data_IF_032266282900
#
_entry.id   IF_032266282900
#
_cell.length_a   1.000
_cell.length_b   1.000
_cell.length_c   1.000
_cell.angle_alpha   90.00
_cell.angle_beta   90.00
_cell.angle_gamma   90.00
#
_symmetry.space_group_name_H-M   'P 1'
#
loop_
_entity.id
_entity.type
_entity.pdbx_description
1 polymer ?
#
# COMPACT_ATOMS: atom_id res chain seq x y z
N UNK A 1 4.01 1.10 -14.48
CA UNK A 1 3.64 0.80 -12.84
C UNK A 1 2.97 1.78 -12.64
N UNK A 2 1.80 1.30 -12.04
CA UNK A 2 0.51 2.41 -11.80
C UNK A 2 0.14 2.96 -10.31
N UNK A 3 -0.35 4.06 -9.73
CA UNK A 3 -0.59 4.42 -8.03
C UNK A 3 -2.12 3.95 -8.43
N UNK A 4 -2.50 3.79 -6.86
CA UNK A 4 -3.53 3.19 -6.71
C UNK A 4 -3.75 3.78 -4.83
N UNK A 5 -5.19 3.95 -4.94
CA UNK A 5 -5.83 4.19 -3.64
C UNK A 5 -7.11 3.10 -3.64
N UNK A 6 -7.27 2.96 -2.38
CA UNK A 6 -8.07 1.30 -1.99
C UNK A 6 -9.21 1.89 -0.83
N UNK A 7 -10.21 1.07 -0.97
CA UNK A 7 -11.24 1.65 0.24
C UNK A 7 -11.31 0.02 0.34
N UNK A 8 -11.40 -1.01 1.95
CA UNK A 8 -12.13 -2.44 1.54
C UNK A 8 -13.41 -1.77 2.76
N UNK A 9 -13.59 -1.33 3.37
CA UNK A 9 -15.00 -0.73 3.91
C UNK A 9 -16.16 -0.72 2.89
N UNK A 10 -16.16 -0.26 1.70
CA UNK A 10 -16.82 -0.21 0.98
C UNK A 10 -17.29 -1.49 0.19
N UNK A 11 -16.25 -2.32 0.16
CA UNK A 11 -16.72 -3.56 -0.18
C UNK A 11 -17.21 -4.55 0.54
N UNK A 12 -17.54 -4.53 2.31
CA UNK A 12 -17.85 -5.14 3.18
C UNK A 12 -19.49 -4.86 2.92
N UNK A 13 -19.87 -3.38 3.05
CA UNK A 13 -21.29 -2.56 3.24
C UNK A 13 -22.44 -3.23 1.73
N UNK A 14 -21.22 -3.41 0.87
CA UNK A 14 -22.41 -4.06 0.07
C UNK A 14 -22.51 -5.54 -0.27
N UNK A 15 -22.25 -5.96 1.11
CA UNK A 15 -22.62 -7.78 1.09
C UNK A 15 -21.75 -9.04 -0.02
N UNK A 16 -20.43 -8.02 -0.52
CA UNK A 16 -20.16 -8.89 -1.21
C UNK A 16 -18.99 -9.76 -0.04
N UNK A 17 -18.57 -10.86 0.02
CA UNK A 17 -17.41 -11.24 0.65
C UNK A 17 -15.91 -10.79 0.50
N UNK A 18 -15.40 -10.92 1.34
CA UNK A 18 -13.62 -10.58 0.94
C UNK A 18 -12.83 -11.91 -0.08
N UNK A 19 -14.10 -11.93 -0.89
CA UNK A 19 -13.68 -12.81 -1.99
C UNK A 19 -13.13 -12.11 -3.09
N UNK A 20 -11.93 -12.48 -3.48
CA UNK A 20 -10.97 -11.80 -4.51
C UNK A 20 -11.96 -11.64 -5.84
N UNK A 21 -12.08 -9.97 -5.80
CA UNK A 21 -13.19 -10.15 -7.02
C UNK A 21 -12.01 -9.18 -8.38
N UNK A 22 -11.68 -10.42 -9.46
CA UNK A 22 -11.77 -9.11 -10.47
C UNK A 22 -13.24 -9.11 -11.02
N UNK A 23 -13.40 -7.99 -11.79
CA UNK A 23 -14.87 -7.38 -12.31
C UNK A 23 -14.18 -7.29 -13.90
N UNK A 24 -14.43 -8.26 -14.79
CA UNK A 24 -15.41 -7.97 -16.50
C UNK A 24 -16.53 -8.78 -16.69
N UNK A 25 -17.24 -7.86 -17.42
CA UNK A 25 -18.61 -7.88 -17.63
C UNK A 25 -18.18 -9.49 -18.88
N UNK A 26 -19.14 -10.36 -18.53
CA UNK A 26 -19.19 -11.73 -19.03
C UNK A 26 -18.49 -12.66 -17.94
N UNK A 27 -19.30 -13.52 -16.95
CA UNK A 27 -19.29 -14.71 -16.56
C UNK A 27 -18.43 -14.46 -15.15
N UNK A 28 -18.36 -15.01 -14.10
CA UNK A 28 -17.81 -14.57 -12.83
C UNK A 28 -17.19 -15.88 -12.79
N UNK A 29 -16.02 -15.98 -12.88
CA UNK A 29 -15.38 -17.05 -12.61
C UNK A 29 -14.44 -16.73 -11.16
N UNK A 30 -14.93 -17.66 -10.03
CA UNK A 30 -14.17 -17.57 -8.96
C UNK A 30 -13.06 -18.49 -9.24
N UNK A 31 -12.15 -17.55 -8.48
CA UNK A 31 -10.89 -18.28 -8.09
C UNK A 31 -10.65 -18.35 -6.87
N UNK A 32 -10.54 -19.28 -6.48
CA UNK A 32 -10.08 -19.86 -4.98
C UNK A 32 -8.62 -20.46 -4.26
N UNK A 33 -7.85 -20.04 -5.51
CA UNK A 33 -6.98 -20.45 -5.20
C UNK A 33 -5.71 -19.43 -5.28
N UNK A 34 -5.60 -18.03 -4.61
CA UNK A 34 -4.87 -17.18 -4.58
C UNK A 34 -4.29 -17.18 -3.39
N UNK A 35 -2.90 -16.50 -3.22
CA UNK A 35 -1.89 -17.15 -2.47
C UNK A 35 -1.20 -15.11 -2.22
N UNK A 36 -1.07 -14.86 -0.57
CA UNK A 36 -0.81 -13.20 -0.83
C UNK A 36 0.15 -13.09 0.58
N UNK A 37 1.33 -12.68 -0.04
CA UNK A 37 2.91 -12.16 1.30
C UNK A 37 2.96 -10.90 1.53
N UNK A 38 3.40 -10.41 2.45
CA UNK A 38 3.68 -9.20 3.06
C UNK A 38 4.95 -8.82 3.82
N UNK A 39 5.73 -7.67 3.31
CA UNK A 39 6.92 -7.61 4.39
C UNK A 39 6.69 -6.05 4.56
N UNK A 40 6.42 -5.83 5.64
CA UNK A 40 5.91 -4.38 6.45
C UNK A 40 6.00 -3.67 7.72
N UNK A 41 6.39 -2.67 7.77
CA UNK A 41 6.27 -2.32 9.43
C UNK A 41 4.71 -1.77 9.63
N UNK A 42 4.31 -1.76 11.08
CA UNK A 42 3.23 -1.45 11.47
C UNK A 42 3.93 -0.70 12.89
N UNK A 43 2.34 0.16 12.86
CA UNK A 43 2.67 0.93 14.35
C UNK A 43 0.92 1.33 14.95
N UNK A 44 0.83 1.44 16.16
CA UNK A 44 -0.43 1.34 16.64
C UNK A 44 -0.45 3.21 16.78
N UNK A 45 0.73 4.20 16.69
CA UNK A 45 0.70 5.24 16.64
C UNK A 45 0.10 6.01 15.40
N UNK A 46 0.27 7.18 15.61
CA UNK A 46 -0.38 8.02 13.97
C UNK A 46 -1.90 7.91 13.71
N UNK A 47 -2.53 7.55 15.35
CA UNK A 47 -4.30 7.96 14.68
C UNK A 47 -4.60 8.68 13.79
N UNK A 48 -4.35 9.96 13.06
CA UNK A 48 -4.70 10.83 12.45
C UNK A 48 -3.94 10.70 11.01
N UNK A 49 -3.14 9.90 10.58
CA UNK A 49 -2.50 9.47 9.16
C UNK A 49 -0.69 9.46 9.48
N UNK A 50 -0.39 9.12 8.15
CA UNK A 50 1.13 9.03 7.97
C UNK A 50 1.27 9.45 6.52
N UNK A 51 2.70 9.99 6.69
CA UNK A 51 3.49 9.62 5.36
C UNK A 51 4.39 9.48 5.13
N UNK A 52 5.13 8.90 3.76
CA UNK A 52 5.96 8.52 3.52
C UNK A 52 6.36 9.09 2.13
N UNK A 53 7.40 8.28 2.01
CA UNK A 53 7.97 8.59 0.15
C UNK A 53 8.79 7.41 0.09
N UNK A 54 8.54 6.89 -1.03
CA UNK A 54 8.54 5.19 -1.44
C UNK A 54 9.13 5.15 -2.78
N UNK A 55 9.73 4.37 -2.72
CA UNK A 55 11.51 4.29 -3.70
C UNK A 55 10.58 3.65 -4.58
N UNK A 56 10.33 3.55 -6.05
CA UNK A 56 9.61 2.89 -7.09
C UNK A 56 10.22 2.53 -7.73
N UNK A 57 10.37 0.84 -8.37
CA UNK A 57 11.04 0.77 -9.02
C UNK A 57 10.28 -0.20 -10.22
N UNK A 58 10.81 -0.30 -11.46
CA UNK A 58 9.93 -1.02 -12.46
C UNK A 58 10.11 -2.20 -12.22
N UNK A 59 9.33 -3.64 -12.14
CA UNK A 59 8.96 -4.71 -12.42
C UNK A 59 8.89 -5.59 -13.66
N UNK A 60 9.03 -5.58 -15.10
CA UNK A 60 9.31 -5.77 -16.32
C UNK A 60 8.36 -7.42 -16.39
N UNK A 61 8.87 -8.40 -15.31
CA UNK A 61 8.56 -9.68 -15.73
C UNK A 61 7.26 -9.93 -15.12
N UNK A 62 6.44 -9.21 -14.10
CA UNK A 62 4.93 -9.85 -13.61
C UNK A 62 4.15 -10.02 -14.72
N UNK A 63 3.87 -11.46 -14.15
CA UNK A 63 2.54 -11.82 -15.23
C UNK A 63 1.26 -11.42 -15.21
N UNK A 64 0.55 -11.55 -15.94
CA UNK A 64 -0.99 -11.28 -16.01
C UNK A 64 -1.68 -11.38 -14.57
N UNK A 65 -1.45 -12.57 -14.03
CA UNK A 65 -2.50 -12.98 -12.72
C UNK A 65 -1.50 -12.80 -11.59
N UNK A 66 -0.45 -12.23 -11.54
CA UNK A 66 0.58 -11.36 -10.12
C UNK A 66 0.39 -10.08 -10.05
N UNK A 67 0.36 -9.59 -8.87
CA UNK A 67 0.73 -8.62 -7.58
C UNK A 67 1.87 -8.44 -7.35
N UNK A 68 2.75 -7.30 -7.30
CA UNK A 68 3.43 -6.53 -6.40
C UNK A 68 3.09 -5.42 -6.31
N UNK A 69 3.46 -4.99 -4.78
CA UNK A 69 3.25 -4.09 -4.55
C UNK A 69 3.89 -3.01 -3.81
N UNK A 70 3.75 -1.98 -2.89
CA UNK A 70 4.29 -0.96 -2.05
C UNK A 70 3.26 0.21 -1.85
N UNK A 71 3.21 0.28 -0.78
CA UNK A 71 2.02 1.06 0.09
C UNK A 71 2.46 1.72 1.60
N UNK A 72 1.57 2.60 1.50
CA UNK A 72 1.11 2.84 3.23
C UNK A 72 -0.57 2.71 2.86
N UNK A 73 -0.87 1.72 4.28
CA UNK A 73 -2.04 1.16 4.83
C UNK A 73 -2.44 2.13 6.16
N UNK A 74 -3.98 2.44 6.56
CA UNK A 74 -4.42 2.79 7.45
C UNK A 74 -5.72 1.73 7.89
N UNK A 75 -5.37 1.25 9.16
CA UNK A 75 -6.96 0.55 9.84
C UNK A 75 -7.45 0.76 10.80
N UNK A 76 -8.56 0.36 11.32
CA UNK A 76 -9.27 -0.13 12.55
C UNK A 76 -9.85 -1.04 12.33
N UNK A 77 -10.56 -1.68 13.77
CA UNK A 77 -11.23 -2.22 14.07
C UNK A 77 -10.78 -3.81 13.95
N UNK A 78 -9.40 -3.92 14.03
CA UNK A 78 -8.73 -4.91 13.92
C UNK A 78 -9.04 -5.51 15.12
N UNK A 79 -9.32 -5.19 16.37
CA UNK A 79 -9.84 -6.40 17.89
C UNK A 79 -10.83 -6.63 17.70
N UNK A 80 -11.73 -6.07 16.76
CA UNK A 80 -13.08 -6.49 16.55
C UNK A 80 -13.49 -7.79 15.59
N UNK A 81 -15.00 -8.21 15.33
CA UNK A 81 -15.04 -9.24 14.62
C UNK A 81 -15.10 -9.14 13.01
N UNK A 82 -14.16 -9.54 11.93
CA UNK A 82 -13.38 -9.72 10.74
C UNK A 82 -14.39 -8.20 9.92
N UNK A 83 -16.44 -8.01 10.20
CA UNK A 83 -16.86 -7.51 9.36
C UNK A 83 -17.10 -5.99 9.90
N UNK A 84 -16.31 -5.44 10.92
CA UNK A 84 -15.73 -3.95 11.12
C UNK A 84 -14.67 -3.57 11.11
N UNK A 85 -13.42 -4.85 10.44
CA UNK A 85 -12.60 -4.53 10.29
C UNK A 85 -12.86 -3.20 8.64
N UNK A 86 -12.16 -1.65 8.52
CA UNK A 86 -12.27 -1.31 7.62
C UNK A 86 -10.54 -0.46 7.60
N UNK A 87 -10.25 -0.71 6.13
CA UNK A 87 -8.62 -0.50 5.69
C UNK A 87 -8.75 0.89 4.69
N UNK A 88 -8.16 1.80 4.75
CA UNK A 88 -7.86 2.41 3.63
C UNK A 88 -6.17 2.29 3.01
N UNK A 89 -5.86 2.16 1.96
CA UNK A 89 -4.31 2.39 1.36
C UNK A 89 -4.61 3.06 0.11
N UNK A 90 -2.85 3.60 0.07
CA UNK A 90 -2.44 3.84 -0.95
C UNK A 90 -0.95 3.98 -0.93
N UNK A 91 -0.91 3.57 -2.80
CA UNK A 91 0.51 2.98 -3.34
C UNK A 91 1.18 2.56 -4.61
N UNK A 92 1.63 1.93 -5.08
CA UNK A 92 1.83 1.58 -6.47
C UNK A 92 1.79 0.10 -6.46
N UNK A 93 1.57 -0.47 -7.85
CA UNK A 93 1.48 -2.25 -8.17
C UNK A 93 1.83 -2.04 -9.49
N UNK A 94 3.27 -2.98 -10.08
CA UNK A 94 3.27 -4.02 -10.71
C UNK A 94 2.88 -4.83 -12.08
N UNK A 95 1.50 -4.69 -12.30
CA UNK A 95 0.53 -5.27 -13.21
C UNK A 95 0.19 -4.56 -14.19
N UNK A 96 0.84 -3.08 -14.54
CA UNK A 96 0.13 -2.51 -15.40
C UNK A 96 -0.88 -1.78 -16.09
N UNK A 97 -2.19 -1.87 -14.68
CA UNK A 97 -3.24 -1.48 -14.81
C UNK A 97 -4.15 -2.88 -15.45
N UNK A 98 -3.50 -4.02 -15.36
CA UNK A 98 -4.52 -5.51 -15.91
C UNK A 98 -5.44 -6.26 -15.03
N UNK A 99 -5.09 -5.93 -14.05
CA UNK A 99 -5.98 -6.63 -12.54
C UNK A 99 -7.17 -5.87 -13.10
N UNK A 100 -8.11 -6.53 -13.42
CA UNK A 100 -9.43 -5.68 -12.78
C UNK A 100 -10.11 -5.86 -11.76
N UNK A 101 -10.54 -4.70 -10.90
CA UNK A 101 -10.98 -5.02 -9.40
C UNK A 101 -11.30 -3.84 -9.07
N UNK A 102 -12.16 -3.71 -7.55
CA UNK A 102 -12.36 -2.37 -7.21
C UNK A 102 -10.66 -1.47 -6.62
N UNK A 103 -10.94 -0.95 -7.78
CA UNK A 103 -9.17 -0.21 -7.46
C UNK A 103 -9.58 0.99 -8.21
N UNK A 104 -8.53 2.29 -7.63
CA UNK A 104 -8.96 3.59 -8.27
C UNK A 104 -10.44 4.39 -8.16
N UNK A 105 -10.52 5.11 -8.96
CA UNK A 105 -12.00 5.55 -9.31
C UNK A 105 -13.10 4.39 -9.56
N UNK A 106 -12.56 2.98 -9.77
CA UNK A 106 -13.75 2.09 -10.01
C UNK A 106 -14.54 1.83 -8.54
N UNK A 107 -14.10 1.65 -7.72
CA UNK A 107 -14.97 1.86 -6.62
C UNK A 107 -15.29 2.62 -6.42
N UNK A 108 -17.03 2.70 -5.74
CA UNK A 108 -17.38 4.19 -5.23
C UNK A 108 -17.00 3.71 -3.48
N UNK A 109 -16.24 5.34 -3.67
CA UNK A 109 -15.44 5.88 -2.29
C UNK A 109 -14.44 6.54 -1.95
N UNK A 110 -13.57 6.39 -3.19
CA UNK A 110 -12.76 8.05 -3.42
C UNK A 110 -13.51 9.20 -4.01
N UNK A 111 -13.25 9.72 -3.35
CA UNK A 111 -13.77 10.97 -4.37
C UNK A 111 -12.80 12.40 -4.86
N UNK A 112 -12.19 12.30 -5.88
CA UNK A 112 -11.68 13.39 -6.39
C UNK A 112 -11.52 14.94 -6.42
N UNK A 113 -10.65 15.57 -5.97
CA UNK A 113 -11.06 16.81 -5.50
C UNK A 113 -10.70 17.58 -6.87
N UNK A 114 -9.81 17.14 -7.65
CA UNK A 114 -9.95 18.06 -9.69
C UNK A 114 -10.09 16.37 -9.98
N UNK A 115 -11.00 16.52 -11.01
CA UNK A 115 -11.49 15.29 -11.60
C UNK A 115 -10.69 15.51 -12.82
N UNK A 116 -9.83 16.97 -13.14
CA UNK A 116 -8.80 17.57 -14.37
C UNK A 116 -7.52 16.61 -14.12
N UNK A 117 -7.19 15.93 -12.96
CA UNK A 117 -6.07 16.32 -12.44
C UNK A 117 -5.29 15.10 -12.80
N UNK A 118 -4.28 15.22 -13.65
CA UNK A 118 -3.12 13.43 -13.81
C UNK A 118 -2.66 12.92 -13.01
N UNK A 119 -2.88 13.40 -11.58
CA UNK A 119 -2.53 11.98 -10.47
C UNK A 119 -3.69 11.55 -10.08
N UNK A 120 -5.05 11.81 -10.43
CA UNK A 120 -5.76 10.44 -9.99
C UNK A 120 -5.16 9.35 -10.01
N UNK A 121 -5.99 8.11 -8.85
CA UNK A 121 -5.58 6.94 -8.63
C UNK A 121 -5.32 6.12 -10.22
N UNK A 122 -4.80 5.14 -10.38
CA UNK A 122 -4.16 4.68 -12.14
C UNK A 122 -3.56 5.28 -12.92
N UNK A 123 -2.74 6.71 -12.71
CA UNK A 123 -2.08 6.89 -13.22
C UNK A 123 -0.36 6.77 -13.36
N UNK A 124 -0.32 6.56 -14.48
CA UNK A 124 1.57 5.81 -14.45
C UNK A 124 2.49 6.45 -13.88
N UNK A 125 3.25 5.84 -12.88
CA UNK A 125 4.32 7.01 -12.57
C UNK A 125 5.64 6.50 -13.26
N UNK A 126 6.45 7.49 -13.71
CA UNK A 126 7.67 7.70 -14.66
C UNK A 126 8.20 9.17 -14.25
N UNK A 127 9.77 9.09 -14.24
CA UNK A 127 10.55 8.15 -14.25
C UNK A 127 10.36 7.04 -12.80
N UNK A 128 11.37 6.00 -13.47
CA UNK A 128 11.10 4.70 -12.18
C UNK A 128 12.77 4.30 -11.64
N UNK A 129 12.60 3.95 -10.89
CA UNK A 129 14.09 3.61 -10.01
C UNK A 129 15.08 2.54 -10.70
N UNK A 130 16.44 2.92 -10.89
CA UNK A 130 17.17 1.99 -11.80
C UNK A 130 17.47 1.13 -10.52
N UNK A 131 18.32 0.02 -10.71
CA UNK A 131 19.15 -0.57 -10.10
C UNK A 131 20.47 -0.15 -10.40
N UNK A 132 21.13 0.24 -8.95
CA UNK A 132 22.51 0.87 -8.75
C UNK A 132 22.66 2.11 -9.50
N UNK A 133 21.43 2.31 -9.96
CA UNK A 133 21.61 4.16 -10.03
C UNK A 133 20.40 5.33 -9.95
N UNK A 134 19.69 6.04 -10.25
CA UNK A 134 19.11 6.65 -9.93
C UNK A 134 17.83 6.19 -9.18
N UNK A 135 17.60 7.07 -8.32
CA UNK A 135 16.18 6.46 -7.39
C UNK A 135 15.47 7.62 -8.10
N UNK A 136 13.93 7.32 -7.53
CA UNK A 136 12.78 7.80 -7.96
C UNK A 136 11.76 7.58 -6.74
N UNK A 137 11.12 8.49 -6.42
CA UNK A 137 10.36 8.27 -5.59
C UNK A 137 8.76 9.42 -5.61
N UNK A 138 7.57 8.54 -5.04
CA UNK A 138 6.40 9.24 -4.85
C UNK A 138 6.69 9.50 -3.42
N UNK A 139 5.76 10.83 -3.27
CA UNK A 139 5.41 11.04 -1.51
C UNK A 139 4.28 10.93 -1.18
N UNK A 140 3.81 10.03 -0.76
CA UNK A 140 2.21 10.08 -0.42
C UNK A 140 2.23 10.32 1.29
N UNK A 141 0.63 10.86 1.43
CA UNK A 141 0.40 11.32 2.64
C UNK A 141 -1.09 11.02 3.05
N UNK A 142 -1.72 10.04 3.65
CA UNK A 142 -3.16 10.33 4.01
C UNK A 142 -3.02 10.20 5.41
N UNK A 143 -4.03 11.58 5.43
CA UNK A 143 -4.03 12.08 6.79
C UNK A 143 -6.06 12.19 7.03
N UNK A 144 -6.82 12.25 8.05
CA UNK A 144 -7.60 12.62 8.29
C UNK A 144 -7.91 14.18 8.80
N UNK A 145 -8.81 15.05 8.29
CA UNK A 145 -9.40 16.30 7.93
C UNK A 145 -9.81 16.42 9.68
N UNK A 146 -9.05 17.22 10.47
CA UNK A 146 -10.28 18.13 11.53
C UNK A 146 -11.71 18.61 11.14
N UNK A 147 -11.42 19.23 10.15
CA UNK A 147 -12.90 20.15 9.72
C UNK A 147 -14.06 19.11 9.34
N UNK A 148 -13.61 18.34 8.41
CA UNK A 148 -15.14 17.62 7.62
C UNK A 148 -14.64 15.66 8.31
N UNK A 149 -13.30 15.34 8.85
CA UNK A 149 -13.03 13.94 9.50
C UNK A 149 -13.07 13.21 8.30
N UNK A 150 -12.74 13.66 6.67
CA UNK A 150 -12.73 12.86 5.86
C UNK A 150 -11.07 12.14 5.86
N UNK A 151 -10.62 10.97 5.08
CA UNK A 151 -9.48 10.88 4.71
C UNK A 151 -8.56 11.41 3.32
N UNK A 152 -7.85 12.00 4.11
CA UNK A 152 -7.35 12.64 2.65
C UNK A 152 -5.99 12.11 2.01
N UNK A 153 -6.07 12.03 0.83
CA UNK A 153 -4.67 11.45 -0.03
C UNK A 153 -4.05 12.66 -0.92
N UNK A 154 -3.06 13.16 -0.60
CA UNK A 154 -1.43 13.93 -1.32
C UNK A 154 -1.10 12.50 -1.65
N UNK A 155 -0.79 13.32 -2.51
CA UNK A 155 0.57 12.54 -3.62
C UNK A 155 1.70 13.99 -4.06
N UNK A 156 3.14 13.65 -3.52
CA UNK A 156 3.84 14.98 -4.01
C UNK A 156 2.91 16.49 -3.16
N UNK A 157 2.80 15.88 -2.59
CA UNK A 157 2.01 17.31 -1.54
C UNK A 157 0.82 17.85 -1.75
N UNK A 158 0.43 17.02 -3.41
CA UNK A 158 -0.83 17.97 -3.99
C UNK A 158 -2.18 17.08 -3.36
N UNK A 159 -3.43 17.88 -2.92
CA UNK A 159 -4.46 16.99 -2.51
C UNK A 159 -4.80 16.27 -3.75
N UNK A 160 -5.42 15.48 -3.96
CA UNK A 160 -5.91 14.49 -5.29
C UNK A 160 -7.12 13.98 -4.83
N UNK A 161 -7.43 13.55 -3.54
CA UNK A 161 -8.88 13.43 -3.35
C UNK A 161 -8.79 12.81 -1.29
N UNK A 162 -9.87 12.41 -1.49
CA UNK A 162 -10.39 12.03 -0.09
C UNK A 162 -11.48 10.74 -0.24
N UNK A 163 -11.54 9.78 1.10
CA UNK A 163 -12.70 8.65 1.34
C UNK A 163 -13.49 9.46 2.22
N UNK A 164 -14.88 9.78 1.98
CA UNK A 164 -15.84 10.56 3.08
C UNK A 164 -15.99 9.69 4.34
N UNK A 165 -16.05 10.34 5.21
CA UNK A 165 -16.17 9.29 6.84
C UNK A 165 -17.04 9.00 6.84
N UNK A 166 -18.34 9.32 6.25
CA UNK A 166 -19.13 8.23 6.16
C UNK A 166 -19.22 6.93 5.35
N UNK A 167 -18.11 6.50 4.82
CA UNK A 167 -17.86 5.19 4.45
C UNK A 167 -17.81 4.52 5.72
N UNK A 168 -16.85 4.79 6.74
CA UNK A 168 -16.47 4.18 7.79
C UNK A 168 -17.16 3.86 9.22
N UNK A 169 -17.20 2.96 10.41
CA UNK A 169 -17.40 2.96 11.37
C UNK A 169 -16.27 3.29 12.40
N UNK A 170 -14.91 2.34 12.11
CA UNK A 170 -13.95 2.38 13.13
C UNK A 170 -13.06 3.73 12.57
N UNK A 171 -12.68 3.92 11.27
CA UNK A 171 -11.65 4.96 10.82
C UNK A 171 -12.74 6.47 10.54
N UNK A 172 -13.77 6.62 11.46
CA UNK A 172 -14.11 7.49 11.22
C UNK A 172 -13.78 7.99 12.68
N UNK A 173 -13.71 7.53 13.70
CA UNK A 173 -12.47 8.08 15.03
C UNK A 173 -11.20 8.03 14.82
N UNK A 174 -10.45 7.81 13.43
CA UNK A 174 -8.87 7.71 13.36
C UNK A 174 -8.37 6.69 13.20
N UNK A 175 -7.32 6.09 12.96
CA UNK A 175 -6.78 4.77 12.68
C UNK A 175 -6.56 4.13 14.05
N UNK A 176 -6.37 2.84 14.08
CA UNK A 176 -5.92 1.79 15.20
C UNK A 176 -4.36 1.54 14.77
N UNK A 177 -4.17 1.31 13.31
CA UNK A 177 -3.01 0.88 13.15
C UNK A 177 -2.58 1.81 11.80
N UNK A 178 -1.22 1.98 11.31
CA UNK A 178 -0.87 2.27 10.31
C UNK A 178 0.38 1.41 9.66
N UNK A 179 0.56 0.66 8.50
CA UNK A 179 1.34 -0.11 8.38
C UNK A 179 2.15 0.59 6.90
N UNK A 180 3.17 0.22 6.66
CA UNK A 180 4.02 0.60 5.59
C UNK A 180 4.93 -0.79 5.03
N UNK A 181 4.76 -1.04 3.54
CA UNK A 181 5.87 -2.14 3.23
C UNK A 181 5.08 -2.51 1.87
N UNK A 182 5.60 -3.59 1.57
CA UNK A 182 5.75 -4.40 0.35
C UNK A 182 4.33 -5.40 0.74
N UNK A 183 3.68 -6.01 -0.67
CA UNK A 183 2.70 -6.77 -0.71
C UNK A 183 2.77 -7.74 -2.20
N UNK A 184 3.08 -9.04 -1.82
CA UNK A 184 2.78 -9.69 -3.54
C UNK A 184 1.23 -10.53 -3.30
N UNK A 185 0.84 -10.58 -4.61
CA UNK A 185 -0.66 -11.55 -4.41
C UNK A 185 -0.38 -12.18 -5.85
N UNK A 186 -0.17 -14.09 -5.99
CA UNK A 186 -0.06 -14.85 -7.36
C UNK A 186 -1.29 -15.90 -7.06
N UNK A 187 -1.37 -16.74 -8.01
CA UNK A 187 -1.84 -17.63 -8.26
C UNK A 187 -1.35 -18.87 -7.24
N UNK A 188 -1.96 -19.46 -6.66
CA UNK A 188 -0.90 -20.66 -5.94
C UNK A 188 -0.36 -21.72 -6.65
N UNK A 189 -0.90 -21.89 -8.14
CA UNK A 189 -0.13 -22.93 -9.16
C UNK A 189 1.22 -21.95 -9.73
N UNK A 190 1.25 -20.74 -9.93
CA UNK A 190 2.09 -19.82 -10.25
C UNK A 190 3.31 -19.80 -9.24
N UNK A 191 4.56 -19.56 -9.72
CA UNK A 191 5.81 -18.09 -9.10
C UNK A 191 5.14 -17.53 -8.59
N UNK A 192 5.59 -17.72 -7.41
CA UNK A 192 5.27 -15.87 -6.65
C UNK A 192 6.58 -14.97 -7.26
N UNK A 193 5.53 -13.70 -7.41
CA UNK A 193 6.96 -12.33 -8.24
C UNK A 193 7.30 -11.96 -7.15
N UNK A 194 8.59 -11.05 -7.79
CA UNK A 194 9.02 -10.12 -7.15
C UNK A 194 8.74 -9.35 -6.03
N UNK A 195 9.36 -8.78 -4.69
CA UNK A 195 8.39 -7.58 -4.18
C UNK A 195 9.72 -6.54 -4.49
N UNK A 196 9.15 -4.75 -4.64
CA UNK A 196 9.80 -4.18 -4.36
C UNK A 196 10.57 -3.97 -5.52
N UNK A 197 12.01 -4.49 -5.56
CA UNK A 197 13.05 -3.74 -6.72
C UNK A 197 13.29 -5.83 -7.33
N UNK A 198 12.74 -6.57 -6.37
CA UNK A 198 13.38 -7.72 -6.66
C UNK A 198 14.26 -8.35 -5.97
N UNK A 199 15.37 -7.36 -5.27
CA UNK A 199 16.41 -7.47 -4.21
C UNK A 199 16.09 -7.59 -2.52
N UNK A 200 17.30 -8.19 -2.39
CA UNK A 200 16.60 -8.30 -0.49
C UNK A 200 17.28 -7.20 -0.32
N UNK A 201 16.44 -7.03 0.99
CA UNK A 201 17.11 -5.36 1.80
C UNK A 201 18.32 -5.13 2.53
N UNK A 202 19.00 -6.82 2.68
CA UNK A 202 20.74 -6.65 2.78
C UNK A 202 21.43 -5.59 1.33
N UNK A 203 21.33 -5.64 0.48
CA UNK A 203 21.67 -4.93 -0.53
C UNK A 203 21.39 -3.16 -0.73
N UNK A 204 20.70 -2.71 0.60
CA UNK A 204 20.75 -1.23 0.99
C UNK A 204 20.21 -0.29 -0.26
N UNK A 205 20.63 0.83 0.13
CA UNK A 205 20.64 1.99 -1.27
C UNK A 205 20.94 1.81 -2.41
N UNK A 206 20.18 2.15 -3.41
CA UNK A 206 20.00 2.59 -4.92
C UNK A 206 19.89 0.63 -5.45
N UNK A 207 19.29 -0.13 -4.43
CA UNK A 207 19.65 -1.32 -4.97
C UNK A 207 18.00 -2.20 -4.61
N UNK A 208 18.10 -2.31 -3.10
CA UNK A 208 16.65 -3.01 -2.54
C UNK A 208 15.83 -1.43 -2.67
N UNK A 209 14.46 -1.89 -2.27
CA UNK A 209 13.13 -0.90 -2.63
C UNK A 209 13.37 -0.51 -0.93
N UNK A 210 12.82 0.51 -0.61
CA UNK A 210 12.67 1.44 0.52
C UNK A 210 11.52 2.22 0.63
N UNK A 211 10.95 2.12 2.10
CA UNK A 211 10.11 3.61 2.32
C UNK A 211 10.94 4.04 3.11
N UNK A 212 10.67 5.52 3.09
CA UNK A 212 11.50 6.72 3.66
C UNK A 212 10.72 7.80 3.94
N UNK A 213 11.85 8.46 4.83
CA UNK A 213 11.22 9.99 5.30
C UNK A 213 9.75 9.76 5.87
N UNK A 214 9.38 8.13 6.55
CA UNK A 214 7.96 7.87 7.04
C UNK A 214 8.03 9.05 8.45
N UNK A 215 6.85 9.29 8.24
CA UNK A 215 6.42 10.45 9.63
C UNK A 215 4.86 9.77 10.01
N UNK A 216 4.23 10.09 10.73
CA UNK A 216 2.76 10.57 11.30
C UNK A 216 2.44 12.06 10.84
N UNK A 217 0.88 11.62 10.83
CA UNK A 217 0.12 13.48 10.26
C UNK A 217 -0.58 13.19 11.50
N UNK A 218 -0.54 14.66 11.86
CA UNK A 218 -1.88 15.30 12.96
C UNK A 218 -3.57 15.38 12.27
N UNK A 219 -4.18 16.14 12.53
CA UNK A 219 -5.53 16.18 12.07
C UNK A 219 -5.24 17.50 11.16
N UNK A 220 -4.36 18.45 11.37
CA UNK A 220 -4.69 19.76 10.71
C UNK A 220 -3.42 19.64 9.57
N UNK A 221 -2.94 17.62 9.29
CA UNK A 221 -2.28 17.62 8.15
C UNK A 221 -0.59 17.64 8.41
N UNK A 222 0.14 18.08 9.69
CA UNK A 222 1.44 18.48 10.38
C UNK A 222 1.97 17.33 10.19
N UNK A 223 3.40 16.91 9.71
CA UNK A 223 3.53 15.84 10.18
C UNK A 223 4.68 15.31 11.27
N UNK A 224 5.13 14.54 12.06
CA UNK A 224 6.07 14.88 13.41
C UNK A 224 6.46 13.03 13.10
N UNK A 225 7.42 12.97 13.80
CA UNK A 225 8.16 11.97 13.86
C UNK A 225 7.79 10.48 14.84
N UNK A 226 8.13 9.39 13.89
CA UNK A 226 7.70 8.31 14.97
C UNK A 226 8.66 8.38 16.33
N UNK A 227 7.37 7.58 17.27
CA UNK A 227 8.62 7.27 18.84
C UNK A 227 9.07 5.84 18.17
N UNK A 228 10.71 6.00 19.01
CA UNK A 228 11.23 4.95 18.97
C UNK A 228 10.81 3.61 19.39
N UNK A 229 10.49 2.92 18.77
CA UNK A 229 10.04 1.26 19.28
C UNK A 229 8.54 1.52 19.62
N UNK A 230 7.93 1.98 18.58
CA UNK A 230 6.34 2.20 18.40
C UNK A 230 6.47 1.73 17.54
N UNK A 231 7.28 0.84 16.29
CA UNK A 231 7.06 0.03 15.31
C UNK A 231 7.23 -1.50 15.47
N UNK A 232 6.59 -2.16 14.95
CA UNK A 232 6.92 -3.61 15.01
C UNK A 232 6.70 -4.57 13.43
N UNK A 233 7.76 -5.16 13.38
CA UNK A 233 7.64 -6.00 12.14
C UNK A 233 6.76 -7.10 11.68
N UNK A 234 6.45 -7.10 10.25
CA UNK A 234 5.33 -8.00 10.06
C UNK A 234 5.97 -8.86 8.91
N UNK A 235 6.41 -10.20 8.58
CA UNK A 235 6.84 -10.54 6.96
C UNK A 235 6.36 -12.25 7.72
N UNK A 236 5.73 -12.61 6.66
CA UNK A 236 5.21 -13.97 6.33
C UNK A 236 5.72 -15.51 6.11
N UNK A 237 6.97 -14.65 5.23
CA UNK A 237 7.83 -15.57 4.32
C UNK A 237 9.22 -14.54 3.95
N UNK A 238 9.69 -14.73 5.17
CA UNK A 238 11.65 -14.15 5.22
C UNK A 238 12.48 -15.36 4.57
N UNK A 239 12.48 -15.99 3.89
CA UNK A 239 12.66 -16.91 2.97
C UNK A 239 12.54 -16.40 1.63
N UNK A 240 11.97 -15.19 1.37
CA UNK A 240 11.34 -14.80 0.28
C UNK A 240 11.44 -13.30 -0.01
N UNK A 241 10.54 -12.74 1.15
CA UNK A 241 10.67 -11.40 1.06
C UNK A 241 11.02 -10.94 2.13
N UNK A 242 11.92 -10.08 2.72
CA UNK A 242 12.47 -9.67 3.96
C UNK A 242 12.13 -7.91 3.99
N UNK A 243 12.50 -7.59 5.66
CA UNK A 243 12.78 -6.46 6.28
C UNK A 243 13.71 -6.01 6.74
N UNK A 244 14.36 -4.91 6.21
CA UNK A 244 15.29 -4.61 6.64
C UNK A 244 15.41 -4.13 8.10
N UNK A 245 15.99 -3.69 8.71
CA UNK A 245 16.19 -2.52 9.74
C UNK A 245 15.19 -1.61 9.42
N UNK A 246 14.35 -0.87 10.68
CA UNK A 246 13.75 0.13 10.77
C UNK A 246 14.59 1.16 11.43
N UNK A 247 14.72 2.20 10.51
CA UNK A 247 16.23 3.52 11.00
C UNK A 247 15.45 4.39 11.02
N UNK A 248 15.50 4.70 12.50
CA UNK A 248 14.56 6.02 13.49
C UNK A 248 15.54 7.30 12.93
N UNK A 249 15.68 8.10 12.11
CA UNK A 249 16.58 9.36 11.29
C UNK A 249 15.51 10.92 11.91
N UNK A 250 16.46 11.89 12.27
CA UNK A 250 15.73 13.31 13.04
C UNK A 250 14.90 13.55 11.94
N UNK A 251 14.89 13.17 10.50
CA UNK A 251 14.01 14.06 9.17
C UNK A 251 12.93 13.12 8.83
N UNK A 252 13.12 11.85 9.60
CA UNK A 252 11.95 10.93 9.23
C UNK A 252 12.16 9.40 9.28
N UNK A 253 11.81 8.35 9.47
CA UNK A 253 12.53 7.12 9.63
C UNK A 253 12.83 6.45 8.25
N UNK A 254 12.92 5.04 8.00
CA UNK A 254 13.40 4.12 7.06
C UNK A 254 13.47 3.04 7.34
N UNK A 255 13.20 2.30 5.92
CA UNK A 255 13.41 0.64 6.02
C UNK A 255 13.31 0.28 4.41
N UNK A 256 14.59 -0.81 4.40
CA UNK A 256 14.39 -1.13 2.80
C UNK A 256 13.40 -2.80 3.09
N UNK A 257 13.18 -3.12 2.06
CA UNK A 257 12.21 -3.99 2.03
C UNK A 257 12.38 -4.70 0.14
N UNK A 258 12.13 -6.29 0.37
CA UNK A 258 11.79 -6.83 -0.90
C UNK A 258 12.28 -8.40 -0.86
N UNK A 259 12.31 -8.83 -2.49
CA UNK A 259 12.89 -10.47 -2.35
C UNK A 259 12.57 -10.75 -3.62
N UNK A 260 13.15 -11.45 -3.97
CA UNK A 260 13.37 -12.53 -5.59
C UNK A 260 12.12 -12.72 -6.08
N UNK A 261 11.32 -13.83 -4.63
CA UNK A 261 10.09 -14.41 -5.03
C UNK A 261 10.57 -15.82 -6.01
N UNK A 262 9.84 -16.77 -6.70
CA UNK A 262 10.13 -17.56 -7.79
C UNK A 262 9.98 -18.96 -6.78
N UNK A 263 10.69 -19.83 -7.66
CA UNK A 263 10.66 -21.12 -7.14
C UNK A 263 12.03 -21.51 -5.57
N UNK A 264 12.98 -20.50 -5.80
CA UNK A 264 14.04 -20.81 -5.28
C UNK A 264 13.79 -20.67 -3.75
N UNK A 265 13.71 -21.43 -2.92
CA UNK A 265 13.37 -22.05 -1.86
C UNK A 265 11.84 -22.02 -1.00
N UNK A 266 11.23 -22.54 -2.06
CA UNK A 266 9.82 -23.16 -2.01
C UNK A 266 9.01 -22.10 -1.81
N UNK A 267 9.17 -20.01 -2.70
CA UNK A 267 8.12 -19.76 -2.48
C UNK A 267 6.45 -19.24 -3.08
N UNK A 268 6.28 -20.80 -2.90
CA UNK A 268 4.36 -20.38 -3.32
C UNK A 268 3.99 -20.38 -2.08
#
# INVERSE_FOLDING_TARGET
MTFLAQNEAFLQKVGRPERNYISNHASITVLPDRVGHFAQYRSREGQWGSQAELVVYGLPNIKRNQYSAVFIGIANGLDGPSNNVNSISAGWHGDGSKITGCYNLLCNGFVPENKASSKLPGFKIEPLSEYNGVQHVVKVKIHQDENSGDWWLHVDNSPIGFWPKTLFTGLSQGAQEISWGGAVNFDKNDDSPPMGSGHFPEEGEGKAAAIQNIQFADKSGNTYALTDGEEFAYDDRTDCYRLGEFINEKTGSKFYFGGVGGIIGGCK
#
